data_IF_884732193039
#
_entry.id   IF_884732193039
#
_cell.length_a   1.000
_cell.length_b   1.000
_cell.length_c   1.000
_cell.angle_alpha   90.00
_cell.angle_beta   90.00
_cell.angle_gamma   90.00
#
_symmetry.space_group_name_H-M   'P 1'
#
loop_
_entity.id
_entity.type
_entity.pdbx_description
1 polymer ?
#
# COMPACT_ATOMS: atom_id res chain seq x y z
N UNK A 1 -21.75 28.48 -48.65
CA UNK A 1 -20.86 27.65 -48.28
C UNK A 1 -21.04 28.37 -46.37
N UNK A 2 -20.86 29.95 -45.91
CA UNK A 2 -21.01 30.14 -44.62
C UNK A 2 -22.13 29.39 -43.45
N UNK A 3 -23.30 28.74 -44.37
CA UNK A 3 -24.24 27.58 -43.56
C UNK A 3 -23.73 26.64 -42.99
N UNK A 4 -22.76 26.13 -44.24
CA UNK A 4 -22.31 24.55 -43.66
C UNK A 4 -20.97 24.65 -42.48
N UNK A 5 -20.27 26.25 -42.91
CA UNK A 5 -18.92 26.35 -42.28
C UNK A 5 -19.59 26.40 -40.79
N UNK A 6 -20.76 27.35 -40.90
CA UNK A 6 -21.02 27.02 -38.96
C UNK A 6 -21.81 25.96 -38.55
N UNK A 7 -22.61 25.16 -39.79
CA UNK A 7 -23.05 23.66 -39.44
C UNK A 7 -21.80 23.14 -38.91
N UNK A 8 -20.69 22.81 -39.15
CA UNK A 8 -19.28 22.03 -39.26
C UNK A 8 -18.77 22.29 -37.51
N UNK A 9 -18.74 23.60 -37.54
CA UNK A 9 -18.16 23.69 -36.11
C UNK A 9 -19.27 23.67 -34.87
N UNK A 10 -20.79 24.14 -35.33
CA UNK A 10 -21.42 23.45 -34.11
C UNK A 10 -21.44 21.83 -33.84
N UNK A 11 -21.31 21.19 -34.85
CA UNK A 11 -21.14 19.54 -35.05
C UNK A 11 -19.74 19.45 -34.16
N UNK A 12 -19.06 20.44 -34.09
CA UNK A 12 -17.49 20.26 -33.17
C UNK A 12 -17.62 20.26 -32.10
N UNK A 13 -18.42 21.35 -31.94
CA UNK A 13 -18.66 21.60 -29.89
C UNK A 13 -19.27 20.92 -29.21
N UNK A 14 -20.40 19.93 -29.93
CA UNK A 14 -21.48 19.02 -29.88
C UNK A 14 -20.83 18.06 -29.12
N UNK A 15 -19.88 17.64 -30.53
CA UNK A 15 -19.04 16.22 -30.30
C UNK A 15 -17.57 16.14 -28.63
N UNK A 16 -17.39 17.51 -28.63
CA UNK A 16 -16.44 17.86 -27.52
C UNK A 16 -16.75 17.07 -26.27
N UNK A 17 -16.93 15.80 -26.23
CA UNK A 17 -16.93 15.11 -25.05
C UNK A 17 -15.26 15.71 -24.15
N UNK A 18 -15.30 16.85 -23.48
CA UNK A 18 -14.34 16.86 -22.97
C UNK A 18 -13.51 15.14 -22.03
N UNK A 19 -12.94 14.40 -23.00
CA UNK A 19 -12.58 13.78 -22.04
C UNK A 19 -11.79 14.18 -21.37
N UNK A 20 -11.74 14.80 -20.04
CA UNK A 20 -11.05 14.63 -19.02
C UNK A 20 -10.61 13.29 -18.44
N UNK A 21 -9.93 12.71 -19.30
CA UNK A 21 -9.76 11.01 -18.11
C UNK A 21 -9.56 11.66 -17.01
N UNK A 22 -10.41 12.09 -16.09
CA UNK A 22 -10.04 11.62 -14.60
C UNK A 22 -9.83 10.21 -14.38
N UNK A 23 -8.37 10.37 -14.77
CA UNK A 23 -7.31 9.28 -13.55
C UNK A 23 -8.17 9.75 -12.19
N UNK A 24 -8.47 8.78 -11.60
CA UNK A 24 -9.15 9.28 -10.78
C UNK A 24 -7.39 9.18 -9.83
N UNK A 25 -6.80 10.48 -9.45
CA UNK A 25 -5.59 10.34 -8.64
C UNK A 25 -5.48 9.39 -7.30
N UNK A 26 -6.53 9.17 -7.10
CA UNK A 26 -6.75 8.05 -5.82
C UNK A 26 -6.27 6.78 -5.83
N UNK A 27 -6.46 6.52 -7.28
CA UNK A 27 -6.17 5.23 -7.92
C UNK A 27 -4.97 4.75 -8.00
N UNK A 28 -4.30 6.20 -8.42
CA UNK A 28 -2.93 5.57 -9.03
C UNK A 28 -1.89 5.80 -7.67
N UNK A 29 -2.19 6.63 -6.87
CA UNK A 29 -1.27 6.50 -5.71
C UNK A 29 -1.28 5.29 -4.58
N UNK A 30 -3.17 4.47 -4.87
CA UNK A 30 -3.14 3.30 -4.10
C UNK A 30 -2.20 2.03 -4.89
N UNK A 31 -2.74 2.40 -6.20
CA UNK A 31 -1.91 1.01 -7.28
C UNK A 31 -0.15 1.27 -6.88
N UNK A 32 0.35 2.65 -6.99
CA UNK A 32 1.82 2.90 -6.28
C UNK A 32 2.07 2.20 -4.88
N UNK A 33 1.03 2.67 -4.28
CA UNK A 33 1.47 2.19 -2.47
C UNK A 33 1.18 0.25 -2.43
N UNK A 34 0.55 -0.25 -3.24
CA UNK A 34 0.28 -1.57 -3.42
C UNK A 34 1.58 -1.99 -4.24
N UNK A 35 2.33 -1.78 -5.10
CA UNK A 35 3.49 -2.15 -5.61
C UNK A 35 4.42 -2.11 -4.52
N UNK A 36 4.35 -0.91 -3.77
CA UNK A 36 5.60 -0.75 -2.64
C UNK A 36 5.46 -1.45 -1.89
N UNK A 37 4.19 -2.00 -1.41
CA UNK A 37 4.32 -2.58 -0.23
C UNK A 37 4.48 -4.36 -0.62
N UNK A 38 4.33 -4.37 -2.09
CA UNK A 38 4.53 -5.96 -2.65
C UNK A 38 6.21 -5.71 -2.41
N UNK A 39 6.96 -4.89 -2.92
CA UNK A 39 8.30 -5.05 -3.03
C UNK A 39 8.93 -5.19 -1.12
N UNK A 40 8.58 -4.39 -0.64
CA UNK A 40 8.83 -4.56 0.99
C UNK A 40 8.21 -5.73 1.72
N UNK A 41 6.69 -6.62 1.26
CA UNK A 41 6.76 -7.93 1.66
C UNK A 41 8.04 -8.64 0.95
N UNK A 42 7.88 -9.21 -0.42
CA UNK A 42 9.32 -10.04 -1.00
C UNK A 42 10.39 -9.51 -0.40
N UNK A 43 10.84 -8.40 -0.19
CA UNK A 43 12.36 -8.51 0.88
C UNK A 43 12.51 -8.84 2.06
N UNK A 44 10.87 -9.07 2.29
CA UNK A 44 10.69 -9.32 4.33
C UNK A 44 10.51 -10.85 4.55
N UNK A 45 9.61 -11.32 3.26
CA UNK A 45 9.44 -12.79 3.33
C UNK A 45 9.66 -13.75 2.34
N UNK A 46 10.37 -15.15 2.37
CA UNK A 46 10.46 -15.38 1.28
C UNK A 46 10.00 -16.27 0.69
N UNK A 47 8.42 -16.70 1.21
CA UNK A 47 7.47 -17.73 1.06
C UNK A 47 6.53 -16.90 0.56
N UNK A 48 5.54 -17.55 -0.17
CA UNK A 48 4.17 -16.48 -0.82
C UNK A 48 3.31 -15.99 0.19
N UNK A 49 3.58 -14.57 -0.19
CA UNK A 49 3.15 -13.67 0.46
C UNK A 49 1.32 -13.42 0.07
N UNK A 50 0.64 -14.05 1.65
CA UNK A 50 -0.81 -13.73 1.52
C UNK A 50 -0.74 -12.67 2.60
N UNK A 51 -1.76 -11.52 2.03
CA UNK A 51 -1.97 -9.78 3.06
C UNK A 51 -3.24 -10.17 3.20
N UNK A 52 -2.85 -9.64 4.76
CA UNK A 52 -4.74 -8.83 5.49
C UNK A 52 -4.24 -7.66 5.17
N UNK A 53 -4.97 -7.22 5.27
CA UNK A 53 -5.33 -5.16 5.46
C UNK A 53 -6.67 -5.34 6.66
N UNK A 54 -6.63 -4.87 7.18
CA UNK A 54 -7.92 -4.76 8.65
C UNK A 54 -8.62 -3.87 7.87
N UNK A 55 -9.93 -3.70 7.83
CA UNK A 55 -10.67 -2.87 7.57
C UNK A 55 -10.39 -2.75 6.78
N UNK A 56 -10.31 -3.41 5.53
CA UNK A 56 -10.00 -2.98 4.05
C UNK A 56 -10.97 -2.16 3.33
N UNK A 57 -11.10 -1.54 2.56
CA UNK A 57 -12.16 -1.20 1.60
C UNK A 57 -12.44 -1.78 0.00
N UNK A 58 -13.55 -1.69 -0.27
CA UNK A 58 -13.61 -2.82 -1.62
C UNK A 58 -12.83 -1.87 -2.93
N UNK A 59 -12.73 -0.48 -2.57
CA UNK A 59 -12.12 -0.02 -3.61
C UNK A 59 -10.25 -0.37 -3.45
N UNK A 60 -9.39 -0.30 -1.87
CA UNK A 60 -8.37 -1.17 -1.55
C UNK A 60 -8.00 -2.87 -2.36
N UNK A 61 -9.12 -3.49 -1.86
CA UNK A 61 -9.38 -5.05 -2.18
C UNK A 61 -9.19 -5.05 -4.09
N UNK A 62 -9.75 -4.22 -4.47
CA UNK A 62 -9.53 -4.29 -6.05
C UNK A 62 -8.06 -3.99 -6.43
N UNK A 63 -7.80 -3.10 -5.91
CA UNK A 63 -6.60 -2.58 -6.22
C UNK A 63 -5.12 -3.68 -5.66
N UNK A 64 -5.17 -3.95 -4.50
CA UNK A 64 -4.09 -4.99 -3.62
C UNK A 64 -4.51 -6.22 -4.51
N UNK A 65 -5.72 -6.97 -4.80
CA UNK A 65 -5.67 -7.89 -5.00
C UNK A 65 -5.56 -8.28 -6.19
N UNK A 66 -4.60 -6.96 -7.40
CA UNK A 66 -4.01 -7.50 -8.72
C UNK A 66 -2.79 -7.74 -8.74
N UNK A 67 -2.15 -7.44 -7.57
CA UNK A 67 -0.41 -7.87 -6.72
C UNK A 67 -0.48 -8.91 -5.64
N UNK A 68 -1.08 -8.98 -5.05
CA UNK A 68 -1.33 -10.03 -3.70
C UNK A 68 -2.40 -11.11 -3.98
N UNK A 69 -1.87 -12.08 -2.91
CA UNK A 69 -2.83 -13.16 -2.39
C UNK A 69 -3.68 -12.66 -1.07
N UNK A 70 -4.81 -12.18 -1.38
CA UNK A 70 -5.66 -11.17 0.03
C UNK A 70 -6.42 -12.36 0.94
N UNK A 71 -6.11 -12.29 2.13
CA UNK A 71 -6.56 -13.36 2.73
C UNK A 71 -7.78 -12.59 3.32
N UNK A 72 -9.04 -12.79 3.78
CA UNK A 72 -10.25 -12.09 4.80
C UNK A 72 -10.03 -11.86 6.32
N UNK A 73 -8.85 -12.39 6.87
CA UNK A 73 -8.68 -12.58 8.31
C UNK A 73 -6.64 -12.57 8.47
N UNK A 74 -6.58 -12.71 9.52
CA UNK A 74 -5.10 -12.62 9.82
C UNK A 74 -4.51 -13.76 10.45
N UNK A 75 -5.43 -14.67 10.22
CA UNK A 75 -4.77 -15.79 10.77
C UNK A 75 -4.08 -17.26 9.80
N UNK A 76 -4.79 -16.74 8.39
CA UNK A 76 -4.09 -17.11 7.07
C UNK A 76 -3.06 -16.24 6.59
N UNK A 77 -3.40 -15.22 7.46
CA UNK A 77 -1.87 -14.46 6.43
C UNK A 77 -0.51 -14.45 6.71
N UNK A 78 0.62 -14.03 6.12
CA UNK A 78 2.30 -13.96 6.99
C UNK A 78 2.37 -12.37 6.85
N UNK A 79 1.66 -11.63 5.99
CA UNK A 79 2.01 -10.59 6.29
C UNK A 79 0.36 -9.45 6.17
N UNK A 80 0.81 -8.66 7.35
CA UNK A 80 -0.39 -7.94 7.76
C UNK A 80 0.39 -6.40 7.68
N UNK A 81 -0.47 -5.39 6.67
CA UNK A 81 -0.29 -4.30 6.63
C UNK A 81 -1.74 -3.35 7.37
N UNK A 82 -1.18 -2.44 8.36
CA UNK A 82 -1.82 -1.88 9.45
C UNK A 82 -1.86 -0.71 8.78
N UNK A 83 -3.15 -0.16 7.66
CA UNK A 83 -3.70 1.02 7.44
C UNK A 83 -4.57 2.43 8.41
N UNK A 84 -5.08 1.48 9.23
CA UNK A 84 -6.12 2.35 9.88
C UNK A 84 -5.56 2.27 11.39
N UNK A 85 -5.89 2.81 12.36
CA UNK A 85 -6.02 3.12 13.62
C UNK A 85 -7.49 1.71 14.08
N UNK A 86 -6.60 0.66 14.25
CA UNK A 86 -7.45 -0.64 14.58
C UNK A 86 -7.44 -1.27 15.95
N UNK A 87 -7.74 -1.96 16.58
CA UNK A 87 -7.78 -2.74 18.05
C UNK A 87 -7.44 -3.86 17.17
N UNK A 88 -5.62 -3.67 17.11
CA UNK A 88 -4.85 -5.45 16.42
C UNK A 88 -5.63 -6.81 17.10
N UNK A 89 -5.46 -6.55 18.59
CA UNK A 89 -5.70 -7.52 19.28
C UNK A 89 -6.80 -8.67 18.98
N UNK A 90 -8.09 -7.50 18.15
CA UNK A 90 -9.56 -8.08 17.63
C UNK A 90 -9.37 -8.78 16.62
N UNK A 91 -8.43 -8.51 15.75
CA UNK A 91 -7.97 -8.95 14.07
C UNK A 91 -7.21 -10.15 14.45
N UNK A 92 -6.04 -9.87 15.26
CA UNK A 92 -4.27 -11.01 15.28
C UNK A 92 -4.61 -11.42 16.63
N UNK A 93 -5.46 -12.16 16.87
CA UNK A 93 -4.57 -12.83 18.21
C UNK A 93 -3.55 -13.66 18.48
N UNK A 94 -3.02 -13.88 17.51
CA UNK A 94 -1.84 -15.06 17.74
C UNK A 94 -0.63 -13.94 16.41
N UNK A 95 0.81 -13.60 17.25
CA UNK A 95 1.70 -12.90 15.92
C UNK A 95 2.45 -13.62 15.34
N UNK A 96 3.05 -15.17 16.04
CA UNK A 96 3.82 -15.88 15.63
C UNK A 96 4.03 -15.76 13.89
N UNK A 97 4.72 -15.83 13.35
CA UNK A 97 4.92 -15.89 11.67
C UNK A 97 4.62 -15.15 11.42
N UNK A 98 4.31 -13.54 11.47
CA UNK A 98 3.44 -12.99 10.97
C UNK A 98 4.50 -11.50 11.08
N UNK A 99 4.60 -10.44 9.55
CA UNK A 99 4.93 -9.48 9.97
C UNK A 99 4.08 -8.60 9.66
N UNK A 100 4.29 -7.62 10.65
CA UNK A 100 3.15 -6.45 10.75
C UNK A 100 4.23 -5.03 10.00
N UNK A 101 3.43 -4.59 9.43
CA UNK A 101 3.83 -3.13 8.82
C UNK A 101 2.70 -2.18 8.53
N UNK A 102 3.29 -0.79 9.25
CA UNK A 102 1.93 0.19 9.06
C UNK A 102 2.40 0.96 8.40
N UNK A 103 1.07 2.14 8.16
CA UNK A 103 1.04 3.44 7.52
C UNK A 103 1.09 4.69 8.45
N UNK A 104 1.80 3.99 9.40
CA UNK A 104 1.99 5.53 10.46
C UNK A 104 3.53 5.35 11.00
N UNK A 105 4.19 6.53 11.25
CA UNK A 105 5.51 6.17 11.68
C UNK A 105 4.98 6.47 12.91
N UNK A 106 4.29 7.04 13.85
CA UNK A 106 3.98 7.51 14.98
C UNK A 106 3.87 6.12 16.05
N UNK A 107 2.73 5.00 14.93
CA UNK A 107 2.47 3.81 15.04
C UNK A 107 3.68 2.81 15.41
N UNK A 108 4.89 2.88 14.39
CA UNK A 108 5.75 2.37 14.50
C UNK A 108 6.83 2.63 15.72
N UNK A 109 7.16 3.67 16.10
CA UNK A 109 7.39 3.76 17.40
C UNK A 109 6.70 3.54 18.68
N UNK A 110 6.28 3.49 18.75
CA UNK A 110 5.16 2.91 20.19
C UNK A 110 4.55 1.79 19.85
N UNK A 111 4.54 0.82 18.80
CA UNK A 111 4.60 -0.34 19.23
C UNK A 111 5.64 -1.30 18.22
N UNK A 112 5.63 -2.15 18.98
CA UNK A 112 6.95 -3.13 18.99
C UNK A 112 6.64 -4.25 18.19
N UNK A 113 5.18 -4.44 17.62
CA UNK A 113 4.85 -5.34 16.60
C UNK A 113 5.14 -4.92 15.27
N UNK A 114 5.44 -3.86 15.05
CA UNK A 114 5.81 -3.37 13.56
C UNK A 114 7.33 -3.51 13.15
N UNK A 115 7.60 -4.19 12.29
CA UNK A 115 8.90 -3.92 11.60
C UNK A 115 9.42 -2.99 11.15
N UNK A 116 8.42 -2.23 11.14
CA UNK A 116 8.41 -0.55 9.66
C UNK A 116 7.36 -0.03 9.38
N UNK A 117 7.36 0.73 8.58
CA UNK A 117 5.94 2.02 7.99
C UNK A 117 6.89 2.25 6.79
N UNK A 118 5.67 2.52 5.76
CA UNK A 118 5.62 3.06 5.15
C UNK A 118 4.32 4.55 4.61
N UNK A 119 5.19 5.66 4.39
CA UNK A 119 4.14 6.96 4.70
C UNK A 119 4.88 7.83 3.93
N UNK A 120 3.97 8.57 3.55
CA UNK A 120 3.51 10.03 2.66
C UNK A 120 4.31 10.89 3.53
N UNK A 121 5.26 11.64 3.37
CA UNK A 121 5.62 12.73 3.62
C UNK A 121 5.61 13.81 2.77
N UNK A 122 5.36 14.55 2.69
CA UNK A 122 5.06 15.90 1.28
C UNK A 122 4.87 15.34 0.39
N UNK A 123 4.00 14.52 0.06
CA UNK A 123 3.73 13.45 -1.59
C UNK A 123 4.98 12.39 -1.72
N UNK A 124 5.84 12.52 -0.97
CA UNK A 124 6.98 11.16 -1.00
C UNK A 124 6.66 10.00 -0.65
N UNK A 125 7.12 9.13 -1.06
CA UNK A 125 6.82 7.47 -0.28
C UNK A 125 7.93 7.67 0.53
N UNK A 126 7.79 6.94 1.83
CA UNK A 126 9.05 6.96 3.16
C UNK A 126 8.75 5.58 3.58
N UNK A 127 10.36 4.72 3.74
CA UNK A 127 9.79 3.62 4.17
C UNK A 127 10.80 3.58 5.56
N UNK A 128 10.63 3.08 6.87
CA UNK A 128 11.32 2.59 7.57
C UNK A 128 11.43 1.49 8.05
N UNK A 129 12.44 0.98 8.68
CA UNK A 129 12.48 -0.47 9.27
C UNK A 129 13.21 -0.50 10.51
N UNK A 130 13.16 -0.86 11.52
CA UNK A 130 13.69 -1.16 12.77
C UNK A 130 14.51 -1.91 12.85
N UNK A 131 16.25 -2.08 12.62
CA UNK A 131 16.79 -2.86 12.60
C UNK A 131 17.06 -3.91 13.61
N UNK A 132 16.23 -3.72 15.06
CA UNK A 132 16.08 -4.78 16.20
C UNK A 132 15.47 -5.44 16.12
N UNK A 133 14.14 -5.19 15.78
CA UNK A 133 12.91 -5.79 15.35
C UNK A 133 13.25 -6.40 13.88
N UNK A 134 14.09 -6.37 12.62
CA UNK A 134 14.42 -7.32 11.42
C UNK A 134 15.44 -8.43 12.30
N UNK A 135 16.31 -8.10 12.81
CA UNK A 135 16.77 -8.65 13.27
C UNK A 135 16.50 -10.19 14.32
N UNK A 136 15.13 -9.91 15.00
CA UNK A 136 14.48 -10.40 16.03
C UNK A 136 13.96 -11.34 15.26
N UNK A 137 13.41 -10.79 14.09
CA UNK A 137 12.31 -11.66 13.25
C UNK A 137 13.19 -12.32 11.82
N UNK A 138 14.72 -12.10 12.17
CA UNK A 138 15.98 -13.12 11.79
C UNK A 138 15.69 -12.82 9.78
N UNK A 139 14.53 -11.36 9.82
CA UNK A 139 14.72 -10.86 8.45
C UNK A 139 16.37 -10.49 7.68
N UNK A 140 16.50 -10.51 6.47
CA UNK A 140 17.62 -10.08 5.73
C UNK A 140 17.04 -9.42 4.64
N UNK A 141 17.06 -8.14 5.12
CA UNK A 141 16.75 -7.06 3.62
C UNK A 141 17.75 -7.45 2.51
N UNK A 142 18.05 -7.17 1.18
CA UNK A 142 18.98 -6.63 0.24
C UNK A 142 19.81 -5.26 0.69
N UNK A 143 20.79 -4.86 0.11
CA UNK A 143 21.29 -3.85 0.72
C UNK A 143 20.85 -2.58 -0.32
N UNK A 144 19.58 -2.65 -1.01
CA UNK A 144 19.15 -1.57 -0.98
C UNK A 144 18.75 -0.65 -0.84
N UNK A 145 17.97 -1.69 0.45
CA UNK A 145 17.30 -1.51 2.15
C UNK A 145 17.80 -0.79 3.30
N UNK A 146 19.28 -0.90 3.07
CA UNK A 146 19.79 -0.52 4.09
C UNK A 146 19.87 1.01 4.83
N UNK A 147 19.50 1.97 3.62
CA UNK A 147 19.50 3.63 4.07
C UNK A 147 17.86 3.74 4.65
N UNK A 148 16.92 2.56 4.30
CA UNK A 148 15.78 2.69 4.98
C UNK A 148 15.72 2.37 6.97
N UNK A 149 16.52 0.95 7.16
CA UNK A 149 17.19 1.02 8.44
C UNK A 149 17.44 1.92 9.70
N UNK A 150 16.55 2.27 10.49
CA UNK A 150 17.18 2.86 11.47
C UNK A 150 18.22 1.97 12.65
N UNK A 151 18.77 2.38 13.52
CA UNK A 151 19.38 1.55 14.39
C UNK A 151 18.52 1.81 15.65
N UNK A 152 16.88 2.05 15.90
CA UNK A 152 16.16 2.90 16.85
C UNK A 152 16.65 1.11 18.26
#
# INVERSE_FOLDING_TARGET
MKFIIFLITLISFLNAEQYTFLLNKYDKELELESQIILNIANASIKNDIKLFIPEISDMEKGVYSKNFTLTNNCVDANFIFVKREVNLNFYCKNYENKIFFTNNYEKLLNDNRYIGAFFWNKSRPNITFIKARLEKEKIKLSKDYDKFVEDF
#
